data_IF_995854136151
#
_entry.id   IF_995854136151
#
_cell.length_a   1.000
_cell.length_b   1.000
_cell.length_c   1.000
_cell.angle_alpha   90.00
_cell.angle_beta   90.00
_cell.angle_gamma   90.00
#
_symmetry.space_group_name_H-M   'P 1'
#
loop_
_entity.id
_entity.type
_entity.pdbx_description
1 polymer ?
#
# COMPACT_ATOMS: atom_id res chain seq x y z
N UNK A 1 14.00 81.59 63.35
CA UNK A 1 14.50 80.24 62.59
C UNK A 1 14.48 80.58 61.23
N UNK A 2 15.52 80.42 60.46
CA UNK A 2 15.28 80.37 59.16
C UNK A 2 14.96 79.21 58.59
N UNK A 3 14.33 78.67 57.49
CA UNK A 3 14.40 77.89 56.65
C UNK A 3 14.21 78.47 55.13
N UNK A 4 14.67 78.62 54.21
CA UNK A 4 14.68 78.79 52.70
C UNK A 4 14.49 77.66 52.29
N UNK A 5 13.44 77.15 51.12
CA UNK A 5 13.33 76.16 50.27
C UNK A 5 13.71 76.40 49.05
N UNK A 6 14.75 75.77 48.33
CA UNK A 6 14.95 76.38 47.01
C UNK A 6 14.75 75.29 46.70
N UNK A 7 14.11 75.07 45.35
CA UNK A 7 13.60 74.13 44.44
C UNK A 7 14.60 74.34 42.90
N UNK A 8 14.93 73.03 43.27
CA UNK A 8 15.66 72.63 41.79
C UNK A 8 14.79 72.02 40.73
N UNK A 9 14.78 72.53 39.70
CA UNK A 9 14.04 72.13 38.65
C UNK A 9 14.94 71.51 37.99
N UNK A 10 14.96 70.18 38.08
CA UNK A 10 15.98 69.27 36.55
C UNK A 10 15.33 69.27 35.94
N UNK A 11 15.23 69.80 34.79
CA UNK A 11 14.80 69.82 33.11
C UNK A 11 15.80 68.80 33.22
N UNK A 12 14.83 67.09 32.91
CA UNK A 12 15.23 66.40 32.17
C UNK A 12 15.26 66.53 30.76
N UNK A 13 16.50 66.56 29.89
CA UNK A 13 15.95 66.73 28.43
C UNK A 13 16.14 64.75 27.43
N UNK A 14 14.97 65.06 27.18
CA UNK A 14 14.84 63.81 26.33
C UNK A 14 15.07 63.86 25.69
N UNK A 15 16.30 62.98 25.33
CA UNK A 15 16.99 62.71 23.81
C UNK A 15 15.89 61.73 22.91
N UNK A 16 15.01 62.45 22.32
CA UNK A 16 14.30 61.62 21.44
C UNK A 16 15.37 61.13 20.37
N UNK A 17 14.63 59.51 20.20
CA UNK A 17 15.03 59.41 18.63
C UNK A 17 15.08 60.20 17.89
N UNK A 18 16.15 60.63 16.72
CA UNK A 18 15.67 60.66 15.68
C UNK A 18 14.82 59.93 15.20
N UNK A 19 13.41 60.18 14.32
CA UNK A 19 13.27 59.35 13.33
C UNK A 19 14.09 59.54 12.17
N UNK A 20 14.47 57.89 11.63
CA UNK A 20 15.47 56.98 10.99
C UNK A 20 14.36 57.30 9.94
N UNK A 21 13.78 58.22 9.00
CA UNK A 21 12.95 58.34 7.73
C UNK A 21 13.87 57.97 6.49
N UNK A 22 14.82 57.36 6.67
CA UNK A 22 15.23 56.05 5.48
C UNK A 22 14.40 55.21 5.70
N UNK A 23 13.31 54.63 5.10
CA UNK A 23 12.72 53.72 5.09
C UNK A 23 13.49 52.86 4.12
N UNK A 24 14.10 51.42 4.70
CA UNK A 24 15.22 50.69 4.14
C UNK A 24 14.13 50.68 2.96
N UNK A 25 15.01 50.51 1.58
CA UNK A 25 14.79 49.68 0.66
C UNK A 25 14.24 48.19 0.78
N UNK A 26 13.12 48.07 1.00
CA UNK A 26 12.16 46.35 0.87
C UNK A 26 12.96 45.48 0.22
N UNK A 27 13.11 45.97 -1.24
CA UNK A 27 12.96 45.36 -2.15
C UNK A 27 11.71 45.28 -3.23
N UNK A 28 11.70 45.07 -4.21
CA UNK A 28 10.85 44.62 -4.81
C UNK A 28 9.73 43.42 -4.46
N UNK A 29 8.25 43.49 -4.37
CA UNK A 29 7.52 41.98 -4.59
C UNK A 29 8.07 41.03 -5.50
N UNK A 30 8.20 39.92 -4.77
CA UNK A 30 8.63 39.23 -5.52
C UNK A 30 7.20 38.18 -6.56
N UNK A 31 7.84 37.99 -7.72
CA UNK A 31 6.78 36.94 -8.40
C UNK A 31 7.19 35.39 -8.96
N UNK A 32 6.66 34.75 -7.43
CA UNK A 32 6.52 33.12 -7.24
C UNK A 32 6.76 32.55 -9.09
N UNK A 33 7.78 31.50 -8.77
CA UNK A 33 8.10 31.13 -10.12
C UNK A 33 8.89 29.42 -10.19
N UNK A 34 8.26 28.53 -10.78
CA UNK A 34 8.84 27.41 -10.44
C UNK A 34 9.00 26.48 -12.15
N UNK A 35 9.65 25.69 -12.49
CA UNK A 35 9.22 24.48 -13.14
C UNK A 35 9.08 22.80 -12.51
N UNK A 36 7.97 22.39 -13.50
CA UNK A 36 8.03 21.09 -12.66
C UNK A 36 8.35 20.12 -14.10
N UNK A 37 9.80 18.80 -13.83
CA UNK A 37 10.26 18.08 -14.99
C UNK A 37 10.25 16.42 -14.53
N UNK A 38 9.67 15.78 -15.12
CA UNK A 38 9.79 14.09 -15.15
C UNK A 38 11.62 13.97 -14.86
N UNK A 39 11.74 13.05 -13.66
CA UNK A 39 12.75 12.37 -13.52
C UNK A 39 13.05 11.51 -14.88
N UNK A 40 13.92 11.49 -15.69
CA UNK A 40 14.07 10.44 -16.59
C UNK A 40 14.84 9.43 -15.74
N UNK A 41 14.09 8.12 -16.30
CA UNK A 41 14.26 6.66 -15.67
C UNK A 41 13.46 6.70 -14.17
N UNK A 42 12.96 7.35 -13.72
CA UNK A 42 12.26 7.54 -12.47
C UNK A 42 10.50 7.60 -12.86
N UNK A 43 9.37 5.99 -12.18
CA UNK A 43 8.54 6.23 -12.20
C UNK A 43 7.55 7.35 -11.29
N UNK A 44 6.88 7.92 -11.99
CA UNK A 44 5.94 9.04 -11.23
C UNK A 44 6.66 10.48 -10.58
N UNK A 45 8.03 10.37 -10.97
CA UNK A 45 8.78 11.24 -9.82
C UNK A 45 9.03 12.42 -10.92
N UNK A 46 9.06 13.64 -10.03
CA UNK A 46 9.10 14.73 -10.53
C UNK A 46 10.19 16.30 -9.74
N UNK A 47 11.26 16.72 -10.84
CA UNK A 47 11.96 17.80 -10.03
C UNK A 47 10.88 19.25 -10.02
N UNK A 48 11.77 19.46 -9.01
CA UNK A 48 10.84 20.89 -8.56
C UNK A 48 11.46 21.74 -8.57
N UNK A 49 11.82 22.95 -9.67
CA UNK A 49 13.00 23.58 -9.62
C UNK A 49 12.07 25.37 -9.22
N UNK A 50 12.51 25.95 -8.38
CA UNK A 50 12.06 27.53 -8.08
C UNK A 50 12.98 28.34 -8.55
N UNK A 51 12.62 28.97 -9.62
CA UNK A 51 12.96 30.13 -10.55
C UNK A 51 13.20 31.52 -10.18
N UNK A 52 12.48 31.86 -9.11
CA UNK A 52 12.29 33.45 -8.59
C UNK A 52 13.44 33.64 -8.26
N UNK A 53 14.39 34.69 -8.59
CA UNK A 53 15.39 35.66 -8.15
C UNK A 53 15.35 35.73 -6.82
N UNK A 54 16.39 35.70 -6.23
CA UNK A 54 16.84 36.57 -4.90
C UNK A 54 15.99 35.86 -3.94
N UNK A 55 15.14 34.87 -3.83
CA UNK A 55 14.56 34.09 -3.13
C UNK A 55 15.44 33.52 -2.28
N UNK A 56 15.00 33.05 -0.49
CA UNK A 56 16.35 32.22 0.16
C UNK A 56 15.66 31.48 0.73
N UNK A 57 14.15 31.64 1.37
CA UNK A 57 13.24 30.59 1.52
C UNK A 57 12.73 29.81 0.39
N UNK A 58 12.36 28.55 0.64
CA UNK A 58 11.19 28.05 -0.56
C UNK A 58 10.17 27.04 0.37
N UNK A 59 9.17 26.98 0.23
CA UNK A 59 8.46 26.07 0.87
C UNK A 59 7.36 25.53 -0.39
N UNK A 60 7.36 24.02 -0.14
CA UNK A 60 6.86 23.41 -0.98
C UNK A 60 5.73 22.52 -0.26
N UNK A 61 4.31 22.52 -1.05
CA UNK A 61 3.43 22.08 -0.94
C UNK A 61 3.05 21.15 -2.06
N UNK A 62 3.31 19.91 -1.47
CA UNK A 62 3.27 18.77 -2.49
C UNK A 62 1.41 18.07 -3.39
N UNK A 63 0.60 18.99 -2.45
CA UNK A 63 -0.89 18.90 -2.85
C UNK A 63 -1.33 17.27 -2.24
N UNK A 64 -0.66 16.59 -1.39
CA UNK A 64 -0.59 15.64 -0.40
C UNK A 64 -2.13 15.69 0.64
N UNK A 65 -2.14 16.91 0.87
CA UNK A 65 -3.10 17.67 1.86
C UNK A 65 -2.41 18.00 2.96
N UNK A 66 -1.04 17.82 3.20
CA UNK A 66 -0.40 18.39 3.80
C UNK A 66 0.17 19.91 4.42
N UNK A 67 1.04 20.41 5.49
CA UNK A 67 1.18 21.77 5.33
C UNK A 67 2.16 22.07 4.24
N UNK A 68 2.48 23.16 3.75
CA UNK A 68 3.65 23.75 2.96
C UNK A 68 4.84 23.17 3.81
N UNK A 69 5.80 22.92 3.56
CA UNK A 69 7.25 22.25 4.00
C UNK A 69 8.61 23.04 3.73
N UNK A 70 9.32 23.68 4.53
CA UNK A 70 10.42 24.51 4.08
C UNK A 70 11.31 23.13 3.32
N UNK A 71 11.99 23.42 1.90
CA UNK A 71 12.61 22.35 1.35
C UNK A 71 13.74 23.28 0.66
N UNK A 72 14.29 22.77 0.15
CA UNK A 72 15.35 23.36 -1.32
C UNK A 72 15.08 24.13 -2.09
N UNK A 73 15.58 24.95 -2.89
CA UNK A 73 15.49 25.30 -4.70
C UNK A 73 14.82 24.42 -5.42
N UNK A 74 15.77 23.73 -5.01
CA UNK A 74 14.99 22.15 -6.27
C UNK A 74 15.17 20.93 -5.18
N UNK A 75 13.82 20.57 -5.38
CA UNK A 75 13.39 19.07 -4.29
C UNK A 75 12.37 18.33 -5.37
N UNK A 76 12.18 17.05 -4.81
CA UNK A 76 11.16 16.39 -5.11
C UNK A 76 9.76 15.57 -5.07
N UNK A 77 9.00 15.23 -5.98
CA UNK A 77 7.55 15.24 -5.31
C UNK A 77 7.94 13.49 -6.05
N UNK A 78 7.06 12.63 -5.91
CA UNK A 78 6.25 11.40 -6.23
C UNK A 78 5.25 11.25 -5.80
N UNK A 79 4.10 10.69 -7.27
CA UNK A 79 2.92 10.86 -7.20
C UNK A 79 2.73 9.04 -7.54
N UNK A 80 2.51 8.03 -6.11
CA UNK A 80 2.66 6.59 -7.03
C UNK A 80 0.93 6.55 -8.02
N UNK A 81 -0.13 7.29 -7.68
CA UNK A 81 -1.00 6.89 -8.28
C UNK A 81 -1.69 7.78 -9.01
N UNK A 82 -1.83 7.78 -10.32
CA UNK A 82 -2.87 8.41 -11.83
C UNK A 82 -3.60 9.59 -10.44
N UNK A 83 -3.66 10.36 -11.39
CA UNK A 83 -4.38 12.04 -10.76
C UNK A 83 -3.98 12.95 -11.21
N UNK A 84 -4.18 14.09 -10.62
CA UNK A 84 -3.79 15.26 -10.80
C UNK A 84 -3.61 15.95 -9.39
N UNK A 85 -2.45 16.21 -9.75
CA UNK A 85 -1.83 16.73 -7.96
C UNK A 85 -1.19 18.46 -8.44
N UNK A 86 -2.00 19.48 -7.43
CA UNK A 86 -1.20 20.45 -7.78
C UNK A 86 -0.47 20.94 -6.63
N UNK A 87 1.02 21.29 -6.95
CA UNK A 87 1.85 21.58 -6.39
C UNK A 87 1.94 23.13 -6.02
N UNK A 88 2.45 23.78 -5.04
CA UNK A 88 2.38 25.23 -4.76
C UNK A 88 3.75 25.33 -3.96
N UNK A 89 4.02 26.11 -4.68
CA UNK A 89 5.51 26.99 -4.13
C UNK A 89 5.00 28.31 -3.35
N UNK A 90 5.78 28.53 -2.25
CA UNK A 90 5.80 29.11 -1.67
C UNK A 90 7.68 30.28 -0.96
N UNK A 91 7.83 31.02 -1.84
CA UNK A 91 9.24 31.93 -2.38
C UNK A 91 9.30 32.72 -1.04
N UNK A 92 10.03 33.16 -0.42
CA UNK A 92 10.75 34.39 0.22
C UNK A 92 11.59 35.15 0.13
N UNK A 93 11.45 36.34 -0.36
CA UNK A 93 13.02 37.27 -1.05
C UNK A 93 13.13 38.66 0.41
N UNK A 94 14.05 38.99 -0.69
CA UNK A 94 13.82 40.94 0.52
C UNK A 94 12.86 41.48 0.89
N UNK A 95 11.90 41.58 -0.63
CA UNK A 95 10.49 42.53 -0.98
C UNK A 95 9.57 41.56 -0.02
N UNK A 96 9.83 40.55 0.49
CA UNK A 96 8.12 39.46 1.43
C UNK A 96 8.39 38.78 0.66
N UNK A 97 7.00 37.82 0.36
CA UNK A 97 6.68 36.66 -0.16
C UNK A 97 5.51 36.68 -1.07
N UNK A 98 6.01 35.25 -2.17
CA UNK A 98 4.80 35.18 -2.91
C UNK A 98 4.23 34.27 -3.21
N UNK A 99 3.09 33.80 -3.74
CA UNK A 99 3.41 31.91 -4.07
C UNK A 99 2.42 31.71 -5.42
N UNK A 100 2.95 30.96 -6.09
CA UNK A 100 2.34 30.08 -7.34
C UNK A 100 2.19 28.90 -7.56
N UNK A 101 1.09 28.18 -8.47
CA UNK A 101 0.94 26.62 -8.35
C UNK A 101 0.25 26.45 -9.69
N UNK A 102 1.30 24.68 -10.08
CA UNK A 102 1.21 24.16 -10.82
C UNK A 102 0.74 22.87 -10.90
N UNK A 103 -0.11 22.43 -12.23
CA UNK A 103 -0.57 20.90 -11.97
C UNK A 103 0.44 19.69 -12.20
N UNK A 104 0.66 19.11 -11.80
CA UNK A 104 1.10 17.90 -12.61
C UNK A 104 0.26 16.63 -12.70
N UNK A 105 -0.16 16.17 -14.03
CA UNK A 105 -0.74 14.65 -14.79
C UNK A 105 -0.33 13.73 -14.37
N UNK A 106 -0.53 12.79 -13.46
CA UNK A 106 -0.01 11.44 -13.61
C UNK A 106 -0.70 10.06 -14.48
N UNK A 107 0.12 9.71 -15.19
CA UNK A 107 -0.95 9.17 -16.16
C UNK A 107 -1.42 7.81 -15.84
N UNK A 108 -0.49 7.51 -14.88
CA UNK A 108 -0.77 6.13 -14.79
C UNK A 108 -0.39 5.55 -12.93
N UNK A 109 -0.93 5.01 -12.19
CA UNK A 109 -0.43 4.30 -11.39
C UNK A 109 0.87 3.48 -11.54
N UNK A 110 1.80 3.81 -10.35
CA UNK A 110 3.34 2.85 -10.23
C UNK A 110 3.30 1.87 -9.90
N UNK A 111 3.23 0.76 -10.84
CA UNK A 111 2.81 -0.63 -9.87
C UNK A 111 4.05 -1.00 -9.19
N UNK A 112 5.05 -0.54 -9.01
CA UNK A 112 6.15 -0.71 -8.00
C UNK A 112 5.66 0.07 -6.68
N UNK A 113 4.73 1.47 -6.80
CA UNK A 113 4.79 2.07 -6.03
C UNK A 113 3.91 1.81 -4.66
N UNK A 114 4.42 1.69 -3.11
CA UNK A 114 3.90 1.21 -2.20
C UNK A 114 2.91 2.50 -1.60
N UNK A 115 1.81 2.11 -2.01
CA UNK A 115 0.30 2.83 -1.76
C UNK A 115 -0.61 1.98 -1.67
N UNK A 116 -1.50 2.17 -0.69
CA UNK A 116 -3.11 1.74 -0.97
C UNK A 116 -3.41 0.19 -0.23
N UNK A 117 -3.82 -0.24 -1.13
CA UNK A 117 -3.70 -1.67 -0.77
C UNK A 117 -2.90 -2.81 -1.04
N UNK A 118 -1.88 -2.46 -1.71
CA UNK A 118 -0.55 -2.64 -1.53
C UNK A 118 0.51 -2.41 -0.86
N UNK A 119 0.32 -1.09 0.13
CA UNK A 119 0.99 -1.09 0.80
C UNK A 119 0.99 -1.79 2.14
N UNK A 120 -0.48 -2.18 2.72
CA UNK A 120 -0.78 -3.16 3.44
C UNK A 120 -0.52 -4.21 2.86
N UNK A 121 -0.70 -4.85 2.12
CA UNK A 121 -0.15 -6.00 1.57
C UNK A 121 0.92 -6.47 1.89
N UNK A 122 2.18 -5.79 1.06
CA UNK A 122 3.67 -5.94 1.19
C UNK A 122 4.44 -5.07 2.36
N UNK A 123 3.84 -4.24 2.87
CA UNK A 123 4.62 -3.27 4.38
C UNK A 123 5.53 -2.52 3.96
N UNK A 124 5.42 -2.02 2.63
CA UNK A 124 5.89 -1.54 1.87
C UNK A 124 7.54 -2.35 1.71
N UNK A 125 7.87 -3.06 1.82
CA UNK A 125 8.68 -4.12 2.18
C UNK A 125 8.46 -5.66 1.52
N UNK A 126 8.67 -7.18 2.52
CA UNK A 126 7.86 -7.96 2.48
C UNK A 126 7.11 -8.32 3.29
N UNK A 127 5.81 -8.85 3.34
CA UNK A 127 4.79 -9.06 4.29
C UNK A 127 4.72 -10.81 4.10
N UNK A 128 4.55 -11.32 4.78
CA UNK A 128 4.29 -12.86 5.03
C UNK A 128 2.73 -13.00 5.92
N UNK A 129 1.81 -13.67 4.83
CA UNK A 129 0.13 -13.43 5.34
C UNK A 129 0.16 -15.24 5.74
N UNK A 130 -0.66 -15.71 6.37
CA UNK A 130 -0.99 -16.92 6.88
C UNK A 130 -2.56 -17.03 6.95
N UNK A 131 -3.73 -18.22 6.70
CA UNK A 131 -4.82 -18.08 6.76
C UNK A 131 -4.89 -17.83 8.85
N UNK A 132 -6.00 -16.92 8.79
CA UNK A 132 -6.15 -16.67 9.99
C UNK A 132 -6.81 -18.39 10.77
N UNK A 133 -5.88 -18.49 12.12
CA UNK A 133 -6.02 -19.95 12.56
C UNK A 133 -7.17 -19.48 13.42
N UNK A 134 -8.13 -19.28 12.90
CA UNK A 134 -9.64 -19.51 13.79
C UNK A 134 -10.96 -20.02 12.88
N UNK A 135 -11.80 -20.39 13.19
CA UNK A 135 -13.05 -20.34 12.71
C UNK A 135 -13.62 -19.41 11.78
N UNK A 136 -13.93 -19.24 10.79
CA UNK A 136 -14.99 -18.65 9.43
C UNK A 136 -13.95 -18.28 8.66
N UNK A 137 -12.42 -18.55 8.60
CA UNK A 137 -11.28 -18.04 8.18
C UNK A 137 -11.46 -18.50 6.03
N UNK A 138 -12.19 -19.87 6.06
CA UNK A 138 -12.32 -20.47 5.03
C UNK A 138 -13.98 -20.14 5.47
N UNK A 139 -14.51 -19.71 4.29
CA UNK A 139 -15.88 -19.35 3.98
C UNK A 139 -16.50 -20.08 2.22
N UNK A 140 -17.41 -20.38 2.39
CA UNK A 140 -18.45 -20.75 1.27
C UNK A 140 -20.04 -20.32 1.45
N UNK A 141 -20.45 -19.78 0.36
CA UNK A 141 -21.81 -19.28 0.44
C UNK A 141 -22.31 -18.89 -0.79
N UNK A 142 -23.42 -18.11 -0.82
CA UNK A 142 -23.86 -16.82 -1.88
C UNK A 142 -22.81 -15.91 -1.89
N UNK A 143 -22.81 -14.64 -3.21
CA UNK A 143 -22.26 -13.83 -3.08
C UNK A 143 -22.90 -12.42 -2.57
N UNK A 144 -23.95 -12.64 -1.94
CA UNK A 144 -24.56 -11.74 -0.97
C UNK A 144 -24.39 -11.97 0.27
N UNK A 145 -24.19 -12.82 1.13
CA UNK A 145 -23.36 -13.66 2.21
C UNK A 145 -24.96 -13.76 2.86
N UNK A 146 -25.96 -14.57 2.15
CA UNK A 146 -27.37 -14.31 2.78
C UNK A 146 -27.63 -16.08 3.23
N UNK A 147 -26.35 -16.63 2.87
CA UNK A 147 -26.70 -17.59 4.06
C UNK A 147 -24.87 -18.53 3.87
N UNK A 148 -24.72 -19.27 5.07
CA UNK A 148 -23.43 -19.50 5.03
C UNK A 148 -23.44 -21.48 4.56
N UNK A 149 -22.92 -21.62 3.62
CA UNK A 149 -22.85 -23.48 2.82
C UNK A 149 -22.11 -24.07 3.60
N UNK A 150 -20.56 -23.59 3.93
CA UNK A 150 -19.63 -24.42 4.63
C UNK A 150 -18.71 -23.01 5.35
N UNK A 151 -18.34 -23.51 6.08
CA UNK A 151 -16.74 -22.73 6.84
C UNK A 151 -16.23 -23.49 7.55
N UNK A 152 -15.20 -23.34 8.36
CA UNK A 152 -13.96 -23.96 9.00
C UNK A 152 -14.33 -23.60 10.22
N UNK A 153 -14.56 -24.97 11.18
CA UNK A 153 -14.78 -24.73 12.61
C UNK A 153 -12.92 -24.54 13.09
N UNK A 154 -13.27 -24.41 14.51
CA UNK A 154 -11.70 -24.54 15.32
C UNK A 154 -11.35 -25.95 15.37
N UNK A 155 -12.28 -26.98 14.80
CA UNK A 155 -11.37 -28.05 14.66
C UNK A 155 -10.69 -28.85 13.67
N UNK A 156 -11.68 -28.00 11.99
CA UNK A 156 -11.00 -27.92 11.06
C UNK A 156 -9.62 -27.27 10.76
N UNK A 157 -9.22 -25.78 11.78
CA UNK A 157 -7.86 -25.63 11.78
C UNK A 157 -7.03 -26.53 12.40
N UNK A 158 -7.37 -27.55 13.20
CA UNK A 158 -6.42 -28.37 14.06
C UNK A 158 -6.40 -29.93 12.58
N UNK A 159 -7.50 -29.82 12.47
CA UNK A 159 -7.43 -31.05 10.91
C UNK A 159 -6.74 -30.76 9.75
N UNK A 160 -6.73 -29.28 9.17
CA UNK A 160 -5.73 -28.83 8.64
C UNK A 160 -4.64 -28.06 8.61
N UNK A 161 -3.97 -28.47 9.34
CA UNK A 161 -2.71 -27.35 9.70
C UNK A 161 -1.64 -27.54 8.76
N UNK A 162 -1.81 -28.06 8.00
CA UNK A 162 -0.74 -28.34 6.93
C UNK A 162 -1.17 -27.14 5.94
N UNK A 163 -2.35 -26.79 5.95
CA UNK A 163 -3.14 -25.21 5.43
C UNK A 163 -2.92 -24.25 5.77
N UNK A 164 -3.06 -24.46 7.37
CA UNK A 164 -2.98 -22.96 8.03
C UNK A 164 -1.96 -22.33 8.58
N UNK A 165 -1.01 -23.58 8.22
CA UNK A 165 0.87 -23.35 8.20
C UNK A 165 1.32 -22.19 7.00
N UNK A 166 0.84 -22.36 5.93
CA UNK A 166 1.14 -22.10 4.20
C UNK A 166 1.48 -20.30 4.61
N UNK A 167 2.32 -20.16 3.96
CA UNK A 167 2.74 -18.75 4.14
C UNK A 167 2.62 -17.99 2.63
N UNK A 168 2.03 -16.99 2.45
CA UNK A 168 1.73 -16.06 1.23
C UNK A 168 2.85 -14.64 1.73
N UNK A 169 3.55 -14.94 0.90
CA UNK A 169 4.34 -13.74 1.10
C UNK A 169 4.71 -12.42 -0.12
N UNK A 170 4.26 -11.24 0.32
CA UNK A 170 3.98 -10.31 -0.83
C UNK A 170 5.15 -9.30 -0.69
N UNK A 171 6.34 -9.08 -1.75
CA UNK A 171 6.78 -8.14 -1.68
C UNK A 171 6.89 -6.85 -2.46
N UNK A 172 7.21 -5.78 -2.38
CA UNK A 172 6.99 -4.43 -2.64
C UNK A 172 7.62 -4.74 -4.44
N UNK A 173 8.40 -5.07 -4.90
CA UNK A 173 8.96 -5.01 -6.48
C UNK A 173 7.67 -6.10 -7.22
N UNK A 174 6.54 -6.93 -6.39
CA UNK A 174 5.39 -7.48 -7.11
C UNK A 174 6.06 -9.17 -7.29
N UNK A 175 7.36 -9.24 -6.55
CA UNK A 175 7.18 -11.03 -6.09
C UNK A 175 6.06 -11.57 -5.26
N UNK A 176 5.51 -12.94 -5.69
CA UNK A 176 4.84 -13.30 -4.94
C UNK A 176 5.50 -14.75 -4.53
N UNK A 177 5.19 -15.10 -3.36
CA UNK A 177 5.43 -16.44 -2.90
C UNK A 177 5.23 -17.25 -2.16
N UNK A 178 4.22 -17.95 -2.39
CA UNK A 178 4.17 -19.42 -1.93
C UNK A 178 5.08 -20.49 -1.39
N UNK A 179 5.07 -20.73 0.10
CA UNK A 179 5.55 -21.86 0.84
C UNK A 179 4.65 -22.64 1.32
N UNK A 180 4.22 -24.09 1.26
CA UNK A 180 3.71 -24.95 1.67
C UNK A 180 3.93 -25.70 2.64
N UNK A 181 5.25 -25.69 3.15
CA UNK A 181 6.00 -25.89 4.42
C UNK A 181 6.44 -27.21 4.20
N UNK A 182 6.34 -27.93 3.24
CA UNK A 182 6.53 -29.59 2.62
C UNK A 182 5.36 -30.09 2.70
N UNK A 183 3.95 -29.95 3.22
CA UNK A 183 2.85 -30.78 2.99
C UNK A 183 1.81 -29.72 2.63
N UNK A 184 0.32 -30.54 2.08
CA UNK A 184 -0.92 -30.10 1.21
C UNK A 184 -1.74 -30.36 2.17
N UNK A 185 -2.79 -29.48 2.79
CA UNK A 185 -4.40 -29.98 2.24
C UNK A 185 -5.03 -30.63 1.03
N UNK A 186 -5.16 -32.01 0.86
CA UNK A 186 -5.78 -32.26 -0.78
C UNK A 186 -6.94 -32.04 -0.22
N UNK A 187 -8.11 -31.23 -0.75
CA UNK A 187 -9.71 -31.71 -0.71
C UNK A 187 -10.57 -32.36 -1.03
N UNK A 188 -11.64 -32.13 -1.28
CA UNK A 188 -12.56 -33.06 -1.93
C UNK A 188 -13.59 -31.95 -2.71
N UNK A 189 -14.09 -32.05 -3.51
CA UNK A 189 -15.02 -31.38 -4.40
C UNK A 189 -15.83 -32.12 -4.85
N UNK A 190 -17.16 -31.42 -5.54
CA UNK A 190 -18.48 -31.75 -5.85
C UNK A 190 -18.24 -33.50 -5.73
N UNK A 191 -18.02 -34.15 -4.60
CA UNK A 191 -18.32 -35.50 -4.49
C UNK A 191 -17.00 -36.38 -4.94
N UNK A 192 -15.98 -36.06 -5.70
CA UNK A 192 -14.89 -36.27 -5.75
C UNK A 192 -13.89 -35.99 -4.83
N UNK A 193 -13.29 -37.14 -4.15
CA UNK A 193 -12.08 -37.49 -2.62
C UNK A 193 -11.08 -38.69 -3.25
N UNK A 194 -9.90 -38.22 -3.29
CA UNK A 194 -9.21 -36.98 -2.94
C UNK A 194 -9.81 -35.98 -4.39
N UNK A 195 -9.81 -34.86 -4.49
CA UNK A 195 -10.13 -33.64 -5.36
C UNK A 195 -8.75 -32.77 -6.40
N UNK A 196 -8.07 -32.74 -7.67
CA UNK A 196 -8.96 -33.93 -8.94
C UNK A 196 -8.49 -35.65 -7.62
N UNK A 197 -9.23 -36.35 -9.16
CA UNK A 197 -9.24 -37.89 -8.11
C UNK A 197 -8.10 -38.74 -7.97
N UNK A 198 -6.64 -37.96 -8.95
CA UNK A 198 -5.31 -37.96 -9.19
C UNK A 198 -4.34 -37.74 -8.84
N UNK A 199 -4.46 -36.59 -7.78
CA UNK A 199 -3.86 -35.92 -7.40
C UNK A 199 -2.63 -36.46 -6.24
N UNK A 200 -3.15 -37.61 -5.78
CA UNK A 200 -2.53 -38.41 -5.36
C UNK A 200 -1.83 -39.71 -5.97
N UNK A 201 -0.81 -40.24 -5.75
CA UNK A 201 -0.70 -41.41 -6.75
C UNK A 201 -1.07 -42.76 -6.07
N UNK A 202 -1.58 -42.52 -4.67
CA UNK A 202 -1.62 -43.87 -3.99
C UNK A 202 -3.08 -43.99 -4.22
N UNK A 203 -3.79 -45.49 -4.64
CA UNK A 203 -5.19 -46.12 -4.62
C UNK A 203 -5.71 -45.64 -3.14
N UNK A 204 -7.12 -45.12 -2.93
CA UNK A 204 -7.84 -44.97 -1.71
C UNK A 204 -7.55 -44.09 -0.61
N UNK A 205 -6.61 -43.31 -1.29
CA UNK A 205 -6.74 -41.69 -0.57
C UNK A 205 -7.72 -41.04 -0.68
N UNK A 206 -8.01 -40.15 0.46
CA UNK A 206 -9.08 -39.46 1.11
C UNK A 206 -7.99 -37.59 0.92
N UNK A 207 -9.75 -37.26 1.50
CA UNK A 207 -9.41 -35.08 1.87
C UNK A 207 -8.23 -35.60 3.23
N UNK A 208 -7.42 -34.73 2.84
CA UNK A 208 -6.26 -35.00 4.55
C UNK A 208 -5.12 -33.67 4.16
N UNK A 209 -4.24 -34.09 4.97
CA UNK A 209 -3.16 -33.74 4.78
C UNK A 209 -1.91 -34.38 4.30
N UNK A 210 -1.72 -34.43 3.76
CA UNK A 210 -0.32 -35.46 2.38
C UNK A 210 1.31 -34.57 2.79
N UNK A 211 1.96 -34.97 2.69
CA UNK A 211 3.49 -34.61 2.66
C UNK A 211 3.36 -34.48 1.21
N UNK A 212 4.26 -33.19 0.59
CA UNK A 212 4.33 -32.80 -0.46
C UNK A 212 4.83 -33.72 -1.69
N UNK A 213 5.83 -34.89 -1.31
CA UNK A 213 6.45 -35.68 -1.77
C UNK A 213 5.83 -36.85 -2.31
N UNK A 214 4.03 -36.79 -1.38
CA UNK A 214 3.22 -37.61 -2.06
C UNK A 214 2.28 -37.24 -3.52
N UNK A 215 2.35 -36.12 -3.21
CA UNK A 215 1.39 -35.32 -4.53
C UNK A 215 1.58 -35.79 -5.93
N UNK A 216 1.24 -35.94 -7.00
CA UNK A 216 1.76 -36.27 -8.49
C UNK A 216 2.24 -35.21 -8.66
N UNK A 217 3.49 -35.33 -9.45
CA UNK A 217 4.13 -34.30 -10.24
C UNK A 217 3.64 -33.56 -10.88
N UNK A 218 1.94 -34.16 -11.68
CA UNK A 218 1.54 -33.45 -12.95
C UNK A 218 0.93 -32.48 -11.90
N UNK A 219 1.13 -31.91 -10.84
CA UNK A 219 -0.10 -30.97 -9.87
C UNK A 219 1.63 -30.16 -9.18
N UNK A 220 2.66 -30.36 -9.81
CA UNK A 220 3.68 -29.71 -8.77
C UNK A 220 3.92 -28.13 -8.63
N UNK A 221 3.26 -27.33 -9.76
CA UNK A 221 2.99 -26.41 -9.93
C UNK A 221 2.30 -25.66 -8.29
N UNK A 222 1.62 -26.04 -7.85
CA UNK A 222 0.72 -25.94 -6.83
C UNK A 222 1.79 -25.85 -5.20
N UNK A 223 2.66 -26.59 -5.66
CA UNK A 223 3.56 -26.22 -4.57
C UNK A 223 4.30 -24.94 -4.25
N UNK A 224 5.28 -24.76 -2.65
CA UNK A 224 6.04 -23.81 -3.18
C UNK A 224 6.86 -23.48 -4.39
N UNK A 225 6.57 -21.89 -4.50
CA UNK A 225 7.19 -21.19 -5.75
C UNK A 225 7.00 -20.09 -5.22
N UNK A 226 7.63 -19.40 -6.63
CA UNK A 226 7.61 -17.72 -7.00
C UNK A 226 6.99 -17.38 -8.06
N UNK A 227 6.20 -16.56 -7.85
CA UNK A 227 4.93 -16.18 -8.72
C UNK A 227 5.33 -14.32 -8.92
N UNK A 228 4.49 -14.09 -9.39
CA UNK A 228 4.23 -12.20 -9.31
C UNK A 228 2.69 -12.01 -8.70
N UNK A 229 2.55 -10.62 -8.52
CA UNK A 229 1.51 -10.08 -8.52
C UNK A 229 1.35 -8.33 -8.56
N UNK A 230 -0.23 -7.88 -8.70
CA UNK A 230 -0.81 -6.86 -8.97
C UNK A 230 -1.97 -6.76 -8.06
N UNK A 231 -2.39 -5.41 -8.07
CA UNK A 231 -2.89 -4.79 -6.86
C UNK A 231 -3.55 -3.52 -7.99
N UNK A 232 -4.54 -4.13 -7.86
CA UNK A 232 -5.53 -2.45 -8.80
C UNK A 232 -6.68 -2.09 -8.28
N UNK A 233 -6.73 -0.65 -7.23
CA UNK A 233 -8.00 -0.98 -6.45
C UNK A 233 -8.11 -1.73 -5.52
N UNK A 234 -9.40 -2.42 -5.22
CA UNK A 234 -9.34 -3.72 -4.88
C UNK A 234 -9.54 -5.01 -5.14
N UNK A 235 -8.72 -4.77 -6.56
CA UNK A 235 -8.74 -6.46 -7.21
C UNK A 235 -6.86 -6.54 -6.94
N UNK A 236 -6.49 -8.00 -6.41
CA UNK A 236 -5.52 -8.77 -6.26
C UNK A 236 -5.88 -9.46 -7.24
N UNK A 237 -4.36 -9.88 -8.07
CA UNK A 237 -3.97 -10.76 -9.02
C UNK A 237 -2.66 -11.18 -8.69
N UNK A 238 -2.74 -12.43 -8.31
CA UNK A 238 -1.79 -13.64 -8.50
C UNK A 238 -1.21 -14.29 -9.82
N UNK A 239 0.39 -14.14 -10.08
CA UNK A 239 0.52 -14.28 -11.81
C UNK A 239 1.48 -15.24 -11.68
N UNK A 240 0.83 -16.62 -12.10
CA UNK A 240 2.07 -17.80 -12.37
C UNK A 240 1.25 -19.01 -12.34
N UNK A 241 1.66 -20.45 -13.31
CA UNK A 241 1.09 -21.49 -13.15
C UNK A 241 1.01 -21.95 -11.51
N UNK A 242 0.02 -22.45 -11.34
CA UNK A 242 -0.45 -22.71 -9.61
C UNK A 242 -0.11 -21.30 -8.23
N UNK A 243 -0.10 -19.95 -9.12
CA UNK A 243 -0.24 -19.12 -7.99
C UNK A 243 -1.85 -19.18 -7.32
N UNK A 244 -1.74 -19.26 -6.73
CA UNK A 244 -3.44 -19.06 -5.39
C UNK A 244 -3.09 -18.42 -4.05
N UNK A 245 -4.52 -18.35 -3.40
CA UNK A 245 -4.66 -18.09 -2.31
C UNK A 245 -6.01 -18.60 -2.08
N UNK A 246 -5.22 -19.14 0.02
CA UNK A 246 -6.26 -19.72 0.24
C UNK A 246 -6.59 -21.25 0.27
N UNK A 247 -6.91 -21.92 -1.06
CA UNK A 247 -7.23 -22.96 -1.51
C UNK A 247 -7.15 -23.26 -2.95
N UNK A 248 -6.03 -24.49 -3.40
CA UNK A 248 -5.35 -24.75 -4.60
C UNK A 248 -6.65 -24.90 -5.96
N UNK A 249 -7.17 -25.33 -5.45
CA UNK A 249 -8.45 -25.78 -6.51
C UNK A 249 -9.42 -24.46 -7.01
N UNK A 250 -8.98 -22.99 -6.38
CA UNK A 250 -9.54 -22.37 -6.68
C UNK A 250 -8.79 -21.56 -7.89
N UNK A 251 -9.65 -21.49 -8.98
CA UNK A 251 -9.15 -21.30 -10.46
C UNK A 251 -10.22 -19.63 -10.76
N UNK A 252 -9.21 -19.21 -11.78
CA UNK A 252 -10.22 -17.97 -12.33
C UNK A 252 -11.54 -17.76 -12.32
N UNK A 253 -11.65 -18.84 -13.11
CA UNK A 253 -13.63 -19.60 -14.18
C UNK A 253 -14.30 -20.28 -13.55
N UNK A 254 -13.54 -20.90 -11.89
CA UNK A 254 -13.99 -21.57 -11.14
C UNK A 254 -13.39 -22.87 -10.97
N UNK A 255 -13.95 -23.58 -9.90
CA UNK A 255 -13.12 -24.43 -9.37
C UNK A 255 -12.30 -25.63 -10.37
N UNK A 256 -10.94 -25.23 -9.81
CA UNK A 256 -10.26 -26.48 -11.45
C UNK A 256 -9.64 -27.51 -10.49
N UNK A 257 -9.40 -28.70 -11.64
CA UNK A 257 -8.58 -29.72 -11.19
C UNK A 257 -6.99 -29.19 -11.78
N UNK A 258 -6.99 -28.52 -12.63
CA UNK A 258 -5.32 -28.00 -13.20
C UNK A 258 -4.89 -26.66 -12.56
N UNK A 259 -4.04 -26.66 -12.34
CA UNK A 259 -2.98 -25.19 -12.39
C UNK A 259 -3.02 -24.29 -13.07
N UNK A 260 -4.05 -23.39 -13.00
CA UNK A 260 -4.52 -22.24 -13.54
C UNK A 260 -2.92 -21.08 -13.72
N UNK A 261 -3.43 -20.34 -14.78
CA UNK A 261 -1.57 -19.50 -15.17
C UNK A 261 -1.55 -18.04 -14.20
N UNK A 262 -3.21 -17.85 -13.50
CA UNK A 262 -3.23 -16.42 -12.61
C UNK A 262 -5.03 -16.84 -12.26
N UNK A 263 -4.49 -16.26 -10.76
CA UNK A 263 -6.19 -15.97 -9.86
C UNK A 263 -6.34 -14.92 -9.39
N UNK A 264 -7.67 -14.38 -10.13
CA UNK A 264 -8.03 -12.86 -9.46
C UNK A 264 -8.95 -12.77 -8.03
N UNK A 265 -8.31 -12.41 -7.01
CA UNK A 265 -9.48 -11.90 -6.05
C UNK A 265 -9.82 -10.45 -5.52
N UNK A 266 -10.76 -9.93 -4.75
CA UNK A 266 -11.31 -8.86 -4.70
C UNK A 266 -11.16 -9.04 -3.13
N UNK A 267 -9.92 -7.93 -2.54
CA UNK A 267 -10.15 -7.73 -1.33
C UNK A 267 -11.11 -6.87 -0.77
N UNK A 268 -11.74 -7.29 -0.22
CA UNK A 268 -12.90 -6.94 0.54
C UNK A 268 -12.34 -6.17 2.10
N UNK A 269 -11.30 -6.44 2.65
CA UNK A 269 -10.51 -5.76 3.88
C UNK A 269 -9.46 -5.76 3.79
N UNK A 270 -8.10 -4.64 4.10
CA UNK A 270 -7.12 -4.96 4.13
C UNK A 270 -6.63 -4.26 5.11
N UNK A 271 -5.70 -4.31 6.45
CA UNK A 271 -4.96 -3.42 6.99
C UNK A 271 -3.44 -4.03 7.35
N UNK A 272 -3.05 -3.82 8.48
CA UNK A 272 -1.28 -4.04 8.86
C UNK A 272 -1.40 -5.77 8.92
N UNK A 273 -2.37 -6.26 9.79
CA UNK A 273 -2.70 -7.27 10.54
C UNK A 273 -3.54 -8.66 9.71
N UNK A 274 -4.32 -7.65 9.10
CA UNK A 274 -5.70 -8.98 8.27
C UNK A 274 -5.93 -8.45 7.16
N UNK A 275 -5.89 -9.58 6.20
CA UNK A 275 -6.27 -9.40 4.81
C UNK A 275 -7.60 -10.22 4.57
N UNK A 276 -8.58 -9.67 4.23
CA UNK A 276 -9.85 -10.37 3.81
C UNK A 276 -9.98 -10.95 2.20
N UNK A 277 -10.13 -11.29 1.32
CA UNK A 277 -10.58 -11.90 0.01
C UNK A 277 -11.52 -12.76 -0.28
N UNK A 278 -12.07 -12.16 -1.26
CA UNK A 278 -12.96 -12.94 -2.14
C UNK A 278 -12.69 -13.91 -3.38
N UNK A 279 -13.16 -14.83 -3.80
CA UNK A 279 -13.47 -15.40 -5.05
C UNK A 279 -15.13 -15.29 -5.59
N UNK A 280 -15.42 -14.77 -6.38
CA UNK A 280 -16.59 -14.99 -6.49
C UNK A 280 -17.31 -15.39 -7.91
N UNK A 281 -17.99 -16.29 -8.49
CA UNK A 281 -18.39 -16.68 -9.05
C UNK A 281 -19.95 -16.91 -9.45
N UNK A 282 -20.81 -16.81 -10.93
CA UNK A 282 -22.02 -16.71 -10.89
C UNK A 282 -22.80 -17.80 -9.83
N UNK A 283 -22.39 -18.29 -9.38
CA UNK A 283 -23.30 -19.65 -8.62
C UNK A 283 -23.24 -19.18 -6.59
N UNK A 284 -21.90 -18.08 -6.69
CA UNK A 284 -21.23 -18.19 -5.30
C UNK A 284 -19.98 -18.10 -5.17
N UNK A 285 -19.49 -18.19 -4.51
CA UNK A 285 -18.29 -17.59 -3.94
C UNK A 285 -17.40 -18.21 -2.43
N UNK A 286 -16.11 -18.06 -2.59
CA UNK A 286 -15.17 -18.51 -1.45
C UNK A 286 -14.85 -16.76 -0.84
N UNK A 287 -14.39 -16.58 0.28
CA UNK A 287 -13.94 -15.96 1.26
C UNK A 287 -12.54 -16.81 2.30
N UNK A 288 -11.54 -15.46 1.94
CA UNK A 288 -10.51 -16.39 3.09
C UNK A 288 -9.89 -14.88 3.77
N UNK A 289 -9.87 -15.02 4.85
CA UNK A 289 -9.40 -14.42 5.96
C UNK A 289 -7.85 -15.11 6.58
N UNK A 290 -7.20 -13.89 6.20
CA UNK A 290 -5.54 -14.22 6.68
C UNK A 290 -5.09 -13.19 7.63
N UNK A 291 -4.17 -13.55 8.46
CA UNK A 291 -3.09 -12.40 9.68
C UNK A 291 -1.87 -12.40 9.33
N UNK A 292 -1.81 -11.22 9.01
CA UNK A 292 0.22 -11.07 9.18
C UNK A 292 0.78 -12.03 9.99
N UNK A 293 1.90 -12.83 9.45
CA UNK A 293 2.81 -13.48 10.48
C UNK A 293 3.94 -12.82 10.90
N UNK A 294 3.81 -12.59 12.12
CA UNK A 294 4.61 -11.72 13.21
C UNK A 294 6.29 -12.60 13.10
#
# INVERSE_FOLDING_TARGET
MNNRVIIFLAIWCMVGCKPDNAVPDQGQKPKAAFTVTPIAGKTNMYLLTATTSGSFVFKWDVGDGSNPVIGAQTDTAYYPSKGSYTVRLIVVTKGGYDSTSQTIQVASDDPNGCFGNKAFLTGCATRTWILDPNAGALWVGPNDHSATWWANSASDVTARACQFNDEYSFSKDGTFTFDNKGDMWVDNDSGIDPYPSDILNNTGAKSGCYAWSLINPNYAAWGSGSHTFTVTGSTLTVIGKGAFMGLYKVGDAGTTPVPDNQVTYTITSITDSRLVIQKQYSWGGWQFTFVAKN
#
